data_IF_277580262065
#
_entry.id   IF_277580262065
#
_cell.length_a   1.000
_cell.length_b   1.000
_cell.length_c   1.000
_cell.angle_alpha   90.00
_cell.angle_beta   90.00
_cell.angle_gamma   90.00
#
_symmetry.space_group_name_H-M   'P 1'
#
loop_
_entity.id
_entity.type
_entity.pdbx_description
1 polymer ?
#
# COMPACT_ATOMS: atom_id res chain seq x y z
N UNK A 1 -15.30 -33.06 -19.36
CA UNK A 1 -14.71 -32.12 -19.23
C UNK A 1 -14.90 -31.03 -18.55
N UNK A 2 -14.82 -30.78 -17.38
CA UNK A 2 -14.49 -29.23 -16.70
C UNK A 2 -14.08 -28.62 -17.15
N UNK A 3 -13.92 -27.28 -17.16
CA UNK A 3 -12.97 -26.38 -18.12
C UNK A 3 -12.76 -25.69 -16.75
N UNK A 4 -11.66 -25.88 -15.58
CA UNK A 4 -11.42 -24.86 -14.78
C UNK A 4 -11.14 -23.48 -15.41
N UNK A 5 -11.69 -22.59 -15.59
CA UNK A 5 -11.00 -21.37 -15.93
C UNK A 5 -10.65 -21.01 -14.75
N UNK A 6 -9.21 -20.83 -14.51
CA UNK A 6 -8.07 -20.18 -13.68
C UNK A 6 -8.50 -18.69 -14.33
N UNK A 7 -9.20 -17.83 -13.62
CA UNK A 7 -9.47 -16.38 -13.74
C UNK A 7 -7.87 -16.31 -13.55
N UNK A 8 -7.17 -15.80 -14.29
CA UNK A 8 -5.59 -15.09 -13.97
C UNK A 8 -6.04 -13.73 -13.24
N UNK A 9 -6.01 -13.49 -12.09
CA UNK A 9 -6.33 -12.27 -11.05
C UNK A 9 -5.18 -11.38 -12.06
N UNK A 10 -6.01 -10.66 -12.60
CA UNK A 10 -4.98 -9.11 -13.13
C UNK A 10 -4.57 -8.51 -12.22
N UNK A 11 -3.17 -8.46 -11.43
CA UNK A 11 -2.74 -7.55 -10.63
C UNK A 11 -2.64 -6.25 -11.06
N UNK A 12 -3.69 -5.10 -10.29
CA UNK A 12 -4.11 -3.52 -10.47
C UNK A 12 -3.48 -2.89 -9.89
N UNK A 13 -2.67 -2.34 -10.41
CA UNK A 13 -1.75 -1.20 -8.87
C UNK A 13 -1.94 0.15 -9.93
N UNK A 14 -2.80 1.14 -9.10
CA UNK A 14 -3.08 2.35 -9.26
C UNK A 14 -1.87 3.18 -9.59
N UNK A 15 -2.21 4.00 -10.80
CA UNK A 15 -1.02 4.46 -11.48
C UNK A 15 -1.87 5.59 -12.30
N UNK A 16 -0.66 6.55 -12.62
CA UNK A 16 -1.48 8.00 -13.41
C UNK A 16 -1.10 7.70 -14.86
N UNK A 17 -2.80 8.17 -15.35
CA UNK A 17 -3.14 7.70 -16.91
C UNK A 17 -1.67 7.99 -17.94
N UNK A 18 -1.88 6.93 -18.72
CA UNK A 18 -0.74 7.52 -20.00
C UNK A 18 1.22 7.63 -19.25
N UNK A 19 1.03 7.34 -18.06
CA UNK A 19 2.43 7.05 -17.47
C UNK A 19 3.70 5.95 -17.76
N UNK A 20 4.99 6.77 -17.97
CA UNK A 20 5.82 5.44 -18.35
C UNK A 20 5.44 4.21 -17.39
N UNK A 21 5.10 4.35 -16.56
CA UNK A 21 4.95 3.14 -15.35
C UNK A 21 3.60 2.01 -15.49
N UNK A 22 2.87 2.85 -16.58
CA UNK A 22 1.42 1.60 -16.40
C UNK A 22 1.87 0.36 -17.21
N UNK A 23 2.73 -0.11 -17.73
CA UNK A 23 2.96 -1.33 -18.12
C UNK A 23 3.34 -2.74 -17.02
N UNK A 24 4.08 -1.63 -16.31
CA UNK A 24 4.79 -2.31 -14.97
C UNK A 24 3.32 -2.61 -13.28
N UNK A 25 2.46 -1.67 -13.60
CA UNK A 25 1.13 -0.99 -12.81
C UNK A 25 -0.06 -2.23 -13.50
N UNK A 26 0.13 -2.60 -14.77
CA UNK A 26 -0.95 -2.97 -15.52
C UNK A 26 -2.44 -2.15 -15.65
N UNK A 27 -1.83 -0.85 -15.79
CA UNK A 27 -2.47 0.20 -16.31
C UNK A 27 -4.14 0.60 -15.20
N UNK A 28 -4.20 0.48 -14.44
CA UNK A 28 -5.47 0.18 -13.56
C UNK A 28 -5.41 1.33 -13.08
N UNK A 29 -7.28 1.74 -12.85
CA UNK A 29 -8.07 2.55 -11.88
C UNK A 29 -8.27 2.43 -10.59
N UNK A 30 -7.90 1.49 -10.21
CA UNK A 30 -7.68 1.22 -8.11
C UNK A 30 -6.00 0.04 -8.46
N UNK A 31 -6.25 -0.09 -7.02
CA UNK A 31 -5.18 -1.13 -5.67
C UNK A 31 -6.17 -1.87 -5.45
N UNK A 32 -6.57 -3.17 -5.43
CA UNK A 32 -7.43 -4.20 -4.63
C UNK A 32 -6.30 -4.80 -3.72
N UNK A 33 -7.25 -5.06 -2.76
CA UNK A 33 -6.45 -6.26 -1.87
C UNK A 33 -5.74 -7.31 -2.08
N UNK A 34 -6.25 -8.07 -3.04
CA UNK A 34 -5.69 -9.08 -3.88
C UNK A 34 -4.54 -8.78 -4.37
N UNK A 35 -4.25 -7.47 -5.10
CA UNK A 35 -3.32 -7.16 -5.90
C UNK A 35 -1.65 -7.03 -4.70
N UNK A 36 -1.78 -7.04 -3.26
CA UNK A 36 -0.58 -7.02 -2.23
C UNK A 36 -0.29 -8.14 -2.30
N UNK A 37 0.86 -8.22 -1.56
CA UNK A 37 1.36 -9.36 -0.62
C UNK A 37 1.68 -8.94 0.75
N UNK A 38 2.07 -9.57 1.63
CA UNK A 38 2.13 -8.86 2.87
C UNK A 38 3.29 -9.53 3.85
N UNK A 39 3.66 -10.42 3.09
CA UNK A 39 4.86 -11.67 3.42
C UNK A 39 6.08 -11.24 2.46
N UNK A 40 7.53 -11.21 3.29
CA UNK A 40 8.99 -10.84 2.54
C UNK A 40 9.15 -11.64 1.72
N UNK A 41 9.06 -12.74 1.44
CA UNK A 41 9.05 -13.69 0.66
C UNK A 41 7.62 -13.89 -0.41
N UNK A 42 7.09 -13.51 -0.37
CA UNK A 42 5.67 -13.22 -1.64
C UNK A 42 6.00 -12.04 -2.62
N UNK A 43 6.82 -10.98 -1.89
CA UNK A 43 7.38 -10.09 -2.81
C UNK A 43 8.03 -10.44 -3.91
N UNK A 44 8.95 -11.78 -4.12
CA UNK A 44 9.39 -12.23 -4.78
C UNK A 44 9.12 -13.77 -4.92
N UNK A 45 8.83 -14.60 -3.86
CA UNK A 45 8.12 -15.68 -5.11
C UNK A 45 6.67 -15.88 -5.59
N UNK A 46 6.26 -14.82 -5.69
CA UNK A 46 4.39 -14.80 -6.43
C UNK A 46 4.57 -13.79 -7.47
N UNK A 47 3.76 -13.83 -8.29
CA UNK A 47 3.40 -13.12 -9.73
C UNK A 47 2.76 -11.83 -8.82
N UNK A 48 2.06 -11.79 -7.71
CA UNK A 48 1.33 -10.61 -7.34
C UNK A 48 2.38 -9.93 -6.77
N UNK A 49 3.07 -10.10 -5.89
CA UNK A 49 4.46 -9.74 -4.97
C UNK A 49 5.18 -8.91 -6.42
N UNK A 50 5.57 -9.37 -7.39
CA UNK A 50 6.50 -9.40 -8.31
C UNK A 50 6.15 -7.84 -9.33
N UNK A 51 5.00 -8.21 -9.17
CA UNK A 51 4.31 -6.94 -10.10
C UNK A 51 4.21 -5.90 -9.26
N UNK A 52 3.74 -5.72 -8.04
CA UNK A 52 3.71 -4.60 -6.81
C UNK A 52 5.25 -4.69 -6.52
N UNK A 53 6.26 -5.20 -6.56
CA UNK A 53 7.71 -4.50 -6.75
C UNK A 53 7.83 -3.80 -7.74
N UNK A 54 8.11 -4.10 -9.09
CA UNK A 54 7.81 -3.47 -10.60
C UNK A 54 7.09 -2.39 -10.29
N UNK A 55 6.02 -2.64 -10.39
CA UNK A 55 5.48 -1.22 -10.31
C UNK A 55 5.63 0.11 -9.24
N UNK A 56 5.65 -0.78 -8.15
CA UNK A 56 6.27 0.19 -6.83
C UNK A 56 7.97 0.97 -6.84
N UNK A 57 8.77 0.47 -7.47
CA UNK A 57 9.52 0.59 -7.87
C UNK A 57 9.78 1.76 -9.35
N UNK A 58 8.68 1.80 -10.60
CA UNK A 58 8.76 2.89 -10.78
C UNK A 58 8.14 3.96 -10.67
N UNK A 59 6.79 3.92 -10.17
CA UNK A 59 6.32 5.22 -9.14
C UNK A 59 7.33 5.98 -8.54
N UNK A 60 7.97 4.92 -7.58
CA UNK A 60 8.82 5.75 -6.85
C UNK A 60 9.96 6.48 -7.20
N UNK A 61 10.32 6.19 -8.70
CA UNK A 61 11.76 6.60 -9.58
C UNK A 61 10.86 7.72 -10.94
N UNK A 62 9.66 7.77 -10.72
CA UNK A 62 8.82 8.83 -11.58
C UNK A 62 8.67 9.83 -11.43
N UNK A 63 8.87 11.43 -12.42
CA UNK A 63 8.72 12.71 -12.10
C UNK A 63 7.76 12.81 -12.95
N UNK A 64 6.92 11.60 -13.35
CA UNK A 64 5.57 11.88 -14.47
C UNK A 64 4.52 12.64 -13.99
N UNK A 65 3.63 13.55 -14.11
CA UNK A 65 2.43 14.48 -13.86
C UNK A 65 1.86 14.55 -15.06
N UNK A 66 0.49 14.51 -14.72
CA UNK A 66 -0.55 14.57 -15.53
C UNK A 66 -2.26 14.78 -15.13
N UNK A 67 -2.26 16.18 -15.15
CA UNK A 67 -3.71 17.23 -14.45
C UNK A 67 -3.28 17.36 -13.08
N UNK A 68 -4.30 16.65 -12.61
CA UNK A 68 -3.88 16.67 -10.91
C UNK A 68 -3.52 15.14 -10.53
N UNK A 69 -3.19 14.59 -11.28
CA UNK A 69 -2.22 13.44 -10.90
C UNK A 69 -1.17 13.30 -11.27
N UNK A 70 0.07 12.63 -10.15
CA UNK A 70 1.07 12.02 -10.30
C UNK A 70 1.87 10.82 -10.02
N UNK A 71 2.61 10.11 -10.59
CA UNK A 71 3.44 9.06 -10.35
C UNK A 71 3.89 8.93 -8.77
N UNK A 72 4.53 10.08 -8.05
CA UNK A 72 4.81 10.61 -6.95
C UNK A 72 3.07 10.36 -6.04
N UNK A 73 2.12 11.22 -5.99
CA UNK A 73 1.37 10.63 -5.42
C UNK A 73 0.71 9.51 -5.46
N UNK A 74 0.72 8.83 -6.12
CA UNK A 74 0.03 7.16 -6.69
C UNK A 74 1.04 6.31 -5.88
N UNK A 75 2.27 6.40 -5.76
CA UNK A 75 3.56 5.63 -4.82
C UNK A 75 2.84 5.70 -3.33
N UNK A 76 2.80 6.69 -2.91
CA UNK A 76 2.45 6.95 -1.58
C UNK A 76 1.21 6.60 -1.55
N UNK A 77 0.21 6.73 -2.50
CA UNK A 77 -1.65 6.01 -2.17
C UNK A 77 -1.18 4.55 -1.99
N UNK A 78 -0.38 3.82 -3.11
CA UNK A 78 -0.30 2.74 -3.24
C UNK A 78 0.48 2.21 -1.59
N UNK A 79 1.65 2.60 -1.30
CA UNK A 79 2.47 2.58 -0.04
C UNK A 79 1.38 2.29 1.24
N UNK A 80 0.65 3.52 1.24
CA UNK A 80 -0.29 3.88 2.71
C UNK A 80 -1.65 2.34 2.17
N UNK A 81 -1.85 2.39 1.30
CA UNK A 81 -2.98 1.29 1.10
C UNK A 81 -2.41 -0.37 1.28
N UNK A 82 -0.78 -0.21 0.80
CA UNK A 82 -0.54 -2.09 1.34
C UNK A 82 0.03 -1.82 2.99
N UNK A 83 0.28 -0.74 3.44
CA UNK A 83 0.02 -0.92 4.72
C UNK A 83 -1.07 -0.93 5.62
N UNK A 84 -2.35 -0.32 4.94
CA UNK A 84 -3.23 -0.61 5.71
C UNK A 84 -4.25 -2.14 5.76
N UNK A 85 -4.02 -2.37 4.46
CA UNK A 85 -4.71 -3.87 4.20
C UNK A 85 -3.76 -5.00 4.99
N UNK A 86 -2.24 -4.77 5.01
CA UNK A 86 -1.18 -5.80 5.87
C UNK A 86 -1.22 -5.68 7.32
N UNK A 87 -1.45 -4.76 7.84
CA UNK A 87 -1.43 -4.64 8.75
C UNK A 87 -2.37 -4.41 9.47
N UNK A 88 -3.55 -3.82 9.54
CA UNK A 88 -4.68 -3.58 10.22
C UNK A 88 -5.91 -3.73 9.47
N UNK A 89 -5.82 -5.00 8.53
CA UNK A 89 -7.29 -5.52 7.37
C UNK A 89 -8.17 -4.34 6.58
N UNK A 90 -7.26 -3.36 6.38
CA UNK A 90 -8.82 -2.70 5.79
C UNK A 90 -8.01 -2.29 4.49
N UNK A 91 -9.32 -2.06 3.65
CA UNK A 91 -10.42 -1.75 4.24
C UNK A 91 -11.43 -2.93 4.12
N UNK A 92 -11.12 -4.08 3.35
CA UNK A 92 -11.67 -5.54 3.63
C UNK A 92 -10.24 -6.71 3.11
N UNK A 93 -10.04 -7.20 4.05
CA UNK A 93 -8.89 -8.44 3.97
C UNK A 93 -9.85 -9.24 5.01
N UNK A 94 -10.13 -10.61 4.24
CA UNK A 94 -10.70 -11.37 5.52
C UNK A 94 -9.13 -12.39 5.46
N UNK A 95 -8.44 -12.55 5.28
CA UNK A 95 -6.75 -13.29 5.98
C UNK A 95 -5.79 -12.01 6.62
N UNK A 96 -6.63 -11.24 7.31
CA UNK A 96 -5.82 -10.06 8.15
C UNK A 96 -5.36 -11.34 9.29
N UNK A 97 -4.30 -11.56 9.21
CA UNK A 97 -2.84 -11.45 9.69
C UNK A 97 -2.70 -10.62 11.01
N UNK A 98 -3.60 -10.86 12.15
CA UNK A 98 -3.14 -9.68 13.64
C UNK A 98 -1.65 -9.78 14.10
N UNK A 99 -1.55 -8.58 13.30
CA UNK A 99 0.04 -8.60 13.46
C UNK A 99 0.47 -8.14 15.16
N UNK A 100 1.32 -8.55 15.35
CA UNK A 100 1.72 -8.47 17.27
C UNK A 100 1.76 -7.16 16.84
N UNK A 101 1.91 -5.87 16.29
CA UNK A 101 2.39 -4.53 16.52
C UNK A 101 1.07 -3.83 16.31
N UNK A 102 -0.10 -4.36 16.25
CA UNK A 102 -0.99 -3.38 16.23
C UNK A 102 -1.58 -3.34 17.51
N UNK A 103 -0.43 -2.89 18.94
CA UNK A 103 -0.61 -2.30 20.41
C UNK A 103 -0.68 -0.80 19.91
N UNK A 104 -1.29 -0.08 21.50
CA UNK A 104 -1.48 1.05 21.62
C UNK A 104 -0.16 1.73 22.04
N UNK A 105 1.23 0.97 22.23
CA UNK A 105 2.37 1.06 22.27
C UNK A 105 2.99 1.02 20.95
N UNK A 106 2.56 0.89 20.09
CA UNK A 106 3.36 0.48 18.69
C UNK A 106 2.65 0.85 17.27
N UNK A 107 1.70 0.12 16.30
CA UNK A 107 1.56 0.81 15.25
C UNK A 107 -0.15 1.43 14.96
N UNK A 108 -0.98 0.69 16.52
CA UNK A 108 -2.45 1.26 17.08
C UNK A 108 -2.94 2.54 16.87
N UNK A 109 -2.15 3.36 17.28
CA UNK A 109 -2.24 5.36 17.14
C UNK A 109 -1.84 5.39 15.80
N UNK A 110 -1.25 4.79 14.47
CA UNK A 110 -1.32 5.38 13.34
C UNK A 110 -2.93 4.40 12.74
N UNK A 111 -3.11 3.91 12.59
CA UNK A 111 -4.33 3.75 12.10
C UNK A 111 -5.69 4.93 11.67
N UNK A 112 -6.18 4.92 12.29
CA UNK A 112 -6.87 6.19 12.39
C UNK A 112 -6.44 7.42 11.61
N UNK A 113 -5.18 7.81 11.69
CA UNK A 113 -4.03 8.56 10.40
C UNK A 113 -4.48 8.12 9.34
N UNK A 114 -4.00 6.55 9.06
CA UNK A 114 -3.99 6.10 7.62
C UNK A 114 -5.00 5.66 7.21
N UNK A 115 -6.32 5.50 7.71
CA UNK A 115 -7.51 5.35 7.04
C UNK A 115 -8.11 6.12 6.66
N UNK A 116 -7.43 7.56 7.23
CA UNK A 116 -8.48 8.83 7.12
C UNK A 116 -8.74 8.96 5.38
N UNK A 117 -9.92 9.39 5.12
CA UNK A 117 -10.91 9.71 4.01
C UNK A 117 -11.00 7.88 3.42
N UNK A 118 -11.35 7.39 4.27
CA UNK A 118 -11.52 5.84 3.80
C UNK A 118 -10.50 5.65 2.28
N UNK A 119 -9.41 5.88 2.80
CA UNK A 119 -8.31 5.09 1.32
C UNK A 119 -9.10 6.00 0.32
N UNK A 120 -9.55 6.87 0.00
CA UNK A 120 -10.22 7.52 -0.97
C UNK A 120 -9.12 8.08 -1.72
N UNK A 121 -9.72 7.77 -3.29
CA UNK A 121 -8.36 8.30 -4.40
C UNK A 121 -7.86 9.48 -4.38
N UNK A 122 -9.40 10.56 -4.07
CA UNK A 122 -9.58 12.09 -3.69
C UNK A 122 -8.39 12.81 -3.06
N UNK A 123 -8.16 12.15 -1.98
CA UNK A 123 -7.38 12.19 -1.00
C UNK A 123 -5.77 12.65 -1.41
N UNK A 124 -5.31 11.73 -2.35
CA UNK A 124 -4.04 11.45 -3.01
C UNK A 124 -4.00 12.56 -4.30
N UNK A 125 -5.19 13.42 -4.62
CA UNK A 125 -5.04 14.14 -5.63
C UNK A 125 -5.17 15.52 -5.18
N UNK A 126 -6.42 15.86 -3.97
CA UNK A 126 -6.22 16.93 -3.54
C UNK A 126 -5.37 17.33 -2.40
N UNK A 127 -5.61 16.58 -1.36
CA UNK A 127 -4.45 16.73 -0.18
C UNK A 127 -3.81 15.37 0.57
N UNK A 128 -2.99 15.14 -0.80
CA UNK A 128 -1.90 14.36 -0.37
C UNK A 128 -1.03 14.11 1.24
N UNK A 129 -1.38 15.60 2.08
CA UNK A 129 -0.94 15.10 3.32
C UNK A 129 -2.22 14.82 4.40
N UNK A 130 -3.40 15.16 3.84
CA UNK A 130 -4.63 14.69 4.70
C UNK A 130 -4.22 13.95 6.31
N UNK A 131 -3.70 12.49 5.79
CA UNK A 131 -3.27 11.42 6.52
C UNK A 131 -1.97 12.03 7.40
N UNK A 132 -1.08 12.81 6.81
CA UNK A 132 0.23 13.37 7.71
C UNK A 132 -0.13 14.02 8.70
N UNK A 133 -1.62 14.83 8.91
CA UNK A 133 -1.85 15.58 9.93
C UNK A 133 -3.43 15.09 10.59
N UNK A 134 -3.64 14.16 10.36
CA UNK A 134 -4.99 13.53 10.71
C UNK A 134 -3.81 12.80 12.41
N UNK A 135 -4.81 12.35 13.10
CA UNK A 135 -4.65 12.44 14.60
C UNK A 135 -3.61 12.85 15.31
N UNK A 136 -3.48 14.09 14.98
CA UNK A 136 -2.30 14.87 15.75
C UNK A 136 -1.07 14.92 15.43
N UNK A 137 -1.12 14.29 13.75
CA UNK A 137 0.08 13.76 13.28
C UNK A 137 0.94 12.29 13.69
N UNK A 138 -0.29 11.51 14.25
CA UNK A 138 0.20 9.89 14.47
C UNK A 138 1.49 9.48 13.24
N UNK A 139 1.04 9.95 12.59
CA UNK A 139 2.14 8.84 11.31
C UNK A 139 3.30 9.88 11.04
N UNK A 140 3.59 11.19 12.11
CA UNK A 140 5.19 11.79 11.70
C UNK A 140 6.00 12.09 13.35
N UNK A 141 4.95 11.41 14.19
CA UNK A 141 5.89 11.40 15.90
C UNK A 141 6.06 9.87 16.41
N UNK A 142 6.19 9.83 17.51
CA UNK A 142 6.97 8.67 18.24
C UNK A 142 6.54 7.50 17.81
N UNK A 143 5.26 7.65 17.79
CA UNK A 143 4.05 6.47 17.19
C UNK A 143 5.16 5.93 16.03
N UNK A 144 5.22 6.77 14.62
CA UNK A 144 5.75 5.74 13.68
C UNK A 144 6.51 5.00 13.88
N UNK A 145 8.35 5.70 14.65
CA UNK A 145 9.32 5.05 15.36
C UNK A 145 9.34 3.86 15.68
N UNK A 146 7.99 3.74 16.89
CA UNK A 146 7.81 2.29 17.66
C UNK A 146 6.96 1.46 16.79
N UNK A 147 6.43 2.20 16.13
CA UNK A 147 5.61 1.36 14.79
C UNK A 147 7.04 0.46 14.08
N UNK A 148 7.93 1.20 13.12
CA UNK A 148 8.86 0.63 12.68
C UNK A 148 9.52 -0.47 13.23
N UNK A 149 10.12 -0.03 14.61
CA UNK A 149 11.12 -0.83 15.33
C UNK A 149 10.27 -2.24 15.51
N UNK A 150 8.78 -2.08 15.91
CA UNK A 150 8.05 -3.55 15.86
C UNK A 150 7.94 -4.26 14.67
N UNK A 151 7.75 -4.03 13.80
CA UNK A 151 7.79 -4.34 12.03
C UNK A 151 9.03 -4.88 11.84
N UNK A 152 10.00 -4.48 12.21
CA UNK A 152 11.47 -4.81 11.91
C UNK A 152 11.88 -5.79 12.81
N UNK A 153 11.31 -5.79 14.03
CA UNK A 153 11.87 -6.80 14.91
C UNK A 153 10.95 -8.29 14.41
N UNK A 154 10.10 -8.11 13.84
CA UNK A 154 9.52 -9.23 13.36
C UNK A 154 9.60 -10.58 12.06
N UNK A 155 10.44 -9.81 11.55
CA UNK A 155 11.56 -10.60 10.63
C UNK A 155 10.72 -10.96 9.43
N UNK A 156 9.66 -11.53 9.45
CA UNK A 156 8.32 -11.32 8.19
C UNK A 156 7.62 -10.35 6.72
N UNK A 157 7.90 -9.22 7.87
CA UNK A 157 7.34 -8.22 7.18
C UNK A 157 7.96 -7.10 6.87
N UNK A 158 9.37 -6.96 6.50
CA UNK A 158 10.24 -5.99 6.29
C UNK A 158 9.82 -4.83 5.49
N UNK A 159 9.46 -5.75 4.39
CA UNK A 159 9.06 -4.91 3.38
C UNK A 159 7.77 -3.71 3.32
N UNK A 160 6.98 -3.73 4.23
CA UNK A 160 6.14 -2.98 4.83
C UNK A 160 6.67 -1.82 5.80
N UNK A 161 7.70 -2.55 6.79
CA UNK A 161 8.47 -1.22 7.24
C UNK A 161 9.55 -0.30 6.79
N UNK A 162 9.15 -0.04 5.20
CA UNK A 162 10.29 0.72 4.31
C UNK A 162 9.31 2.23 3.90
#
# INVERSE_FOLDING_TARGET
>A
LLLLSLARHTVGIRVSPNSPCASQCQDTTRTASDDIVCEDADFTGTSAGTAWKSCMTCLQNSTYSQGDESDQAWFLYNLRFSFDSCLFAYPNETDARSSPCQTSAACGPLQSALEYGNLSTISATVDGSGYCTASDGAVTGKFYEACLNCLSDGGSTNYIAN
#
